data_IF_906560430804
#
_entry.id   IF_906560430804
#
_cell.length_a   1.000
_cell.length_b   1.000
_cell.length_c   1.000
_cell.angle_alpha   90.00
_cell.angle_beta   90.00
_cell.angle_gamma   90.00
#
_symmetry.space_group_name_H-M   'P 1'
#
loop_
_entity.id
_entity.type
_entity.pdbx_description
1 polymer ?
#
# COMPACT_ATOMS: atom_id res chain seq x y z
N UNK A 1 25.57 17.60 1.22
CA UNK A 1 26.48 18.11 2.20
C UNK A 1 25.83 17.64 3.60
N UNK A 2 27.12 16.51 3.97
CA UNK A 2 26.46 15.26 5.26
C UNK A 2 27.79 14.71 5.33
N UNK A 3 28.83 14.80 4.94
CA UNK A 3 29.70 13.83 5.38
C UNK A 3 30.75 14.66 5.78
N UNK A 4 30.91 15.49 6.80
CA UNK A 4 32.06 16.60 7.48
C UNK A 4 31.94 16.42 8.84
N UNK A 5 30.40 15.95 9.27
CA UNK A 5 30.52 15.70 10.88
C UNK A 5 31.03 14.34 11.21
N UNK A 6 31.06 13.36 10.72
CA UNK A 6 31.54 12.12 11.26
C UNK A 6 32.87 12.05 11.01
N UNK A 7 33.85 12.28 10.30
CA UNK A 7 34.86 12.56 10.35
C UNK A 7 35.77 13.52 11.72
N UNK A 8 35.03 14.29 12.16
CA UNK A 8 34.93 15.31 13.40
C UNK A 8 35.34 14.52 14.14
N UNK A 9 34.04 13.45 15.16
CA UNK A 9 34.22 12.86 15.57
C UNK A 9 35.07 11.69 15.93
N UNK A 10 35.33 11.12 14.85
CA UNK A 10 36.73 10.37 14.75
C UNK A 10 38.27 10.71 14.92
N UNK A 11 37.99 12.09 14.52
CA UNK A 11 39.73 13.16 15.00
C UNK A 11 39.58 13.14 15.96
N UNK A 12 38.70 13.84 17.09
CA UNK A 12 38.33 14.33 18.19
C UNK A 12 38.78 12.81 19.06
N UNK A 13 38.16 12.25 18.89
CA UNK A 13 38.36 11.09 19.66
C UNK A 13 40.28 10.74 19.35
N UNK A 14 40.76 10.42 18.29
CA UNK A 14 42.04 10.33 18.10
C UNK A 14 42.48 11.77 18.72
N UNK A 15 42.67 12.59 18.64
CA UNK A 15 42.81 13.80 19.29
C UNK A 15 43.20 13.65 20.94
N UNK A 16 41.85 13.42 21.42
CA UNK A 16 41.79 12.86 22.80
C UNK A 16 42.70 11.62 23.32
N UNK A 17 42.83 10.60 22.61
CA UNK A 17 43.47 9.51 22.69
C UNK A 17 44.99 10.10 22.89
N UNK A 18 45.63 10.94 21.98
CA UNK A 18 46.88 11.18 21.80
C UNK A 18 47.43 12.29 22.99
N UNK A 19 46.10 13.31 23.77
CA UNK A 19 46.20 13.69 24.73
C UNK A 19 46.59 13.24 26.10
N UNK A 20 45.55 11.96 26.38
CA UNK A 20 45.62 11.12 27.43
C UNK A 20 46.52 10.55 27.07
N UNK A 21 47.63 10.13 26.24
CA UNK A 21 49.22 9.51 26.03
C UNK A 21 50.17 10.26 26.62
N UNK A 22 50.04 11.77 25.95
CA UNK A 22 50.76 12.82 26.27
C UNK A 22 51.27 13.17 27.82
N UNK A 23 49.61 12.89 28.14
CA UNK A 23 49.19 13.49 29.43
C UNK A 23 49.96 12.06 30.80
N UNK A 24 49.75 10.66 30.35
CA UNK A 24 50.14 9.64 31.11
C UNK A 24 51.92 9.97 30.81
N UNK A 25 52.63 9.98 29.81
CA UNK A 25 53.50 9.88 29.89
C UNK A 25 54.30 10.82 31.32
N UNK A 26 54.17 11.88 32.05
CA UNK A 26 54.80 12.93 32.72
C UNK A 26 54.26 11.95 34.36
N UNK A 27 53.08 11.12 34.22
CA UNK A 27 52.79 10.54 35.70
C UNK A 27 53.87 9.27 35.69
N UNK A 28 54.39 8.30 34.50
CA UNK A 28 54.77 7.14 34.36
C UNK A 28 56.11 7.45 35.01
N UNK A 29 56.76 8.42 35.01
CA UNK A 29 58.01 8.65 35.30
C UNK A 29 58.18 8.47 36.76
N UNK A 30 57.16 8.36 37.65
CA UNK A 30 57.10 8.44 38.76
C UNK A 30 57.29 6.77 39.71
N UNK A 31 57.04 6.13 38.99
CA UNK A 31 56.87 4.36 39.16
C UNK A 31 58.01 3.81 38.54
N UNK A 32 58.90 3.94 38.90
CA UNK A 32 60.29 3.33 38.72
C UNK A 32 60.24 2.06 38.99
N UNK A 33 59.37 1.05 37.98
CA UNK A 33 59.69 0.16 37.16
C UNK A 33 60.28 0.20 36.11
N UNK A 34 61.61 -0.38 36.29
CA UNK A 34 62.69 -1.03 35.13
C UNK A 34 62.05 -1.97 34.22
N UNK A 35 60.78 -1.54 33.67
CA UNK A 35 60.39 -2.60 32.30
C UNK A 35 61.48 -2.87 31.42
N UNK A 36 62.10 -4.37 31.59
CA UNK A 36 62.94 -4.43 30.38
C UNK A 36 62.57 -4.40 29.08
N UNK A 37 63.31 -3.84 27.67
CA UNK A 37 62.77 -2.95 26.96
C UNK A 37 61.88 -4.61 25.86
N UNK A 38 62.18 -5.67 26.23
CA UNK A 38 61.35 -6.51 25.81
C UNK A 38 59.95 -6.69 26.41
N UNK A 39 59.46 -6.06 27.17
CA UNK A 39 58.60 -6.12 28.08
C UNK A 39 57.48 -4.96 27.37
N UNK A 40 58.31 -3.67 27.49
CA UNK A 40 57.77 -2.59 26.50
C UNK A 40 57.29 -3.29 24.82
N UNK A 41 58.04 -3.71 24.39
CA UNK A 41 57.78 -4.55 22.85
C UNK A 41 56.10 -5.20 22.78
N UNK A 42 56.09 -6.27 23.79
CA UNK A 42 55.23 -7.16 24.29
C UNK A 42 53.72 -6.30 24.84
N UNK A 43 53.99 -5.61 25.40
CA UNK A 43 52.75 -4.11 25.88
C UNK A 43 52.60 -3.51 25.04
N UNK A 44 53.11 -3.19 23.49
CA UNK A 44 52.99 -2.24 22.85
C UNK A 44 51.87 -3.54 21.64
N UNK A 45 52.77 -4.27 21.41
CA UNK A 45 52.07 -5.24 20.29
C UNK A 45 50.31 -5.78 20.61
N UNK A 46 50.69 -5.95 21.93
CA UNK A 46 49.50 -6.93 22.80
C UNK A 46 48.31 -5.34 22.81
N UNK A 47 48.23 -4.21 23.11
CA UNK A 47 47.51 -2.78 22.89
C UNK A 47 47.32 -2.96 21.30
N UNK A 48 48.27 -3.16 20.54
CA UNK A 48 47.94 -2.75 19.40
C UNK A 48 47.23 -3.98 18.88
N UNK A 49 47.53 -5.52 18.81
CA UNK A 49 46.48 -6.52 18.70
C UNK A 49 45.20 -5.85 18.97
N UNK A 50 44.40 -5.83 20.65
CA UNK A 50 43.42 -5.10 20.79
C UNK A 50 42.77 -4.29 20.36
N UNK A 51 43.36 -3.36 19.68
CA UNK A 51 42.98 -2.10 19.18
C UNK A 51 42.57 -2.26 17.37
N UNK A 52 43.37 -3.80 16.88
CA UNK A 52 43.30 -3.83 15.44
C UNK A 52 41.84 -4.71 15.70
N UNK A 53 41.60 -6.05 16.61
CA UNK A 53 40.46 -6.91 17.30
C UNK A 53 39.40 -5.83 17.37
N UNK A 54 39.45 -4.90 18.22
CA UNK A 54 38.61 -3.89 18.31
C UNK A 54 37.60 -3.19 17.13
N UNK A 55 38.81 -2.65 16.23
CA UNK A 55 38.72 -1.73 15.33
C UNK A 55 38.23 -2.83 14.21
N UNK A 56 38.02 -4.22 13.84
CA UNK A 56 38.00 -5.16 13.19
C UNK A 56 36.53 -5.67 13.34
N UNK A 57 36.33 -5.87 14.64
CA UNK A 57 35.05 -5.74 15.28
C UNK A 57 34.05 -4.81 15.28
N UNK A 58 34.19 -3.74 15.32
CA UNK A 58 33.52 -2.50 15.79
C UNK A 58 33.14 -2.15 13.89
N UNK A 59 34.27 -2.45 13.11
CA UNK A 59 34.00 -2.34 11.15
C UNK A 59 32.87 -3.09 10.91
N UNK A 60 32.95 -4.13 11.43
CA UNK A 60 32.29 -5.25 10.76
C UNK A 60 30.85 -5.16 11.06
N UNK A 61 30.95 -4.88 12.34
CA UNK A 61 29.25 -4.24 13.37
C UNK A 61 28.55 -3.47 12.75
N UNK A 62 29.44 -2.35 12.16
CA UNK A 62 28.60 -1.46 11.57
C UNK A 62 28.72 -1.41 10.06
N UNK A 63 29.12 -2.23 9.40
CA UNK A 63 29.23 -2.24 7.80
C UNK A 63 28.35 -3.38 7.59
N UNK A 64 28.45 -4.38 8.04
CA UNK A 64 26.92 -5.39 7.94
C UNK A 64 26.36 -5.42 8.49
N UNK A 65 25.25 -4.36 9.25
CA UNK A 65 24.51 -4.12 9.56
C UNK A 65 23.52 -3.91 8.92
N UNK A 66 21.79 -4.05 8.18
CA UNK A 66 21.26 -4.02 7.33
C UNK A 66 20.16 -3.33 8.08
N UNK A 67 20.42 -1.58 8.38
CA UNK A 67 19.82 -0.75 9.02
C UNK A 67 19.72 0.66 7.68
N UNK A 68 18.58 1.45 8.03
CA UNK A 68 18.51 3.00 6.92
C UNK A 68 17.33 3.40 7.71
N UNK A 69 17.79 4.97 7.51
CA UNK A 69 16.92 5.75 8.02
C UNK A 69 15.70 6.39 7.19
N UNK A 70 15.73 5.77 5.75
CA UNK A 70 14.57 6.10 4.93
C UNK A 70 14.02 4.94 4.83
N UNK A 71 13.20 5.25 5.74
CA UNK A 71 12.08 4.07 6.07
C UNK A 71 10.66 4.93 5.74
N UNK A 72 9.52 4.59 5.42
CA UNK A 72 8.02 5.55 5.21
C UNK A 72 6.94 4.63 5.39
N UNK A 73 5.89 4.90 6.63
CA UNK A 73 4.60 4.37 7.13
C UNK A 73 4.03 4.25 5.64
N UNK A 74 3.78 3.47 4.86
CA UNK A 74 2.40 3.23 4.05
C UNK A 74 0.82 2.53 4.62
N UNK A 75 -0.13 3.13 4.21
CA UNK A 75 -1.11 2.36 4.22
C UNK A 75 -2.13 1.89 3.31
N UNK A 76 -3.02 0.78 2.83
CA UNK A 76 -3.68 0.39 1.79
C UNK A 76 -4.62 1.97 1.58
N UNK A 77 -4.50 2.57 0.32
CA UNK A 77 -5.57 3.37 -0.24
C UNK A 77 -6.33 3.24 -0.61
N UNK A 78 -7.68 3.42 -0.35
CA UNK A 78 -8.89 3.16 -1.68
C UNK A 78 -9.25 4.61 -2.02
N UNK A 79 -9.53 4.67 -3.69
CA UNK A 79 -10.12 5.88 -3.65
C UNK A 79 -11.14 5.78 -3.86
N UNK A 80 -12.06 6.59 -3.47
CA UNK A 80 -13.51 6.16 -3.53
C UNK A 80 -14.05 7.16 -4.94
N UNK A 81 -14.77 6.27 -5.84
CA UNK A 81 -15.31 7.35 -6.50
C UNK A 81 -17.02 6.61 -6.91
N UNK A 82 -17.88 7.92 -7.50
CA UNK A 82 -19.44 7.24 -7.70
C UNK A 82 -19.15 6.59 -9.21
N UNK A 83 -20.09 5.56 -8.84
CA UNK A 83 -20.54 4.61 -10.07
C UNK A 83 -21.40 5.23 -11.00
N UNK A 84 -21.77 6.47 -10.51
CA UNK A 84 -23.39 7.01 -11.50
C UNK A 84 -22.60 8.44 -10.95
N UNK A 85 -23.21 9.21 -12.49
CA UNK A 85 -22.67 10.50 -12.52
C UNK A 85 -23.69 11.39 -11.86
N UNK A 86 -23.69 12.84 -11.01
CA UNK A 86 -24.69 13.98 -10.91
C UNK A 86 -24.56 14.91 -9.74
N UNK A 87 -25.78 15.01 -9.30
CA UNK A 87 -25.18 16.34 -8.11
C UNK A 87 -25.12 15.78 -6.78
N UNK A 88 -24.29 16.06 -5.88
CA UNK A 88 -24.18 15.59 -4.81
C UNK A 88 -25.80 16.37 -4.25
N UNK A 89 -26.03 15.56 -2.98
CA UNK A 89 -27.52 15.95 -2.81
C UNK A 89 -26.63 16.54 -0.95
N UNK A 90 -26.20 15.43 -0.37
CA UNK A 90 -25.96 15.56 1.19
C UNK A 90 -24.14 14.67 0.89
N UNK A 91 -23.93 14.95 1.81
CA UNK A 91 -22.40 14.77 2.52
C UNK A 91 -22.38 14.50 3.83
N UNK A 92 -21.90 13.56 3.85
CA UNK A 92 -22.26 12.82 5.83
C UNK A 92 -20.79 12.88 6.28
N UNK A 93 -19.88 12.66 5.77
CA UNK A 93 -18.44 12.90 6.09
C UNK A 93 -17.50 13.90 5.74
N UNK A 94 -16.57 13.89 7.16
CA UNK A 94 -15.60 15.44 6.83
C UNK A 94 -14.05 14.70 6.73
N UNK A 95 -13.79 15.59 6.64
CA UNK A 95 -11.95 15.43 6.26
C UNK A 95 -11.42 14.46 7.55
N UNK A 96 -10.62 13.54 7.73
CA UNK A 96 -10.23 12.89 8.79
C UNK A 96 -10.96 12.21 10.05
N UNK A 97 -12.41 12.27 9.00
CA UNK A 97 -13.21 11.21 9.90
C UNK A 97 -12.86 9.61 9.99
N UNK A 98 -13.19 8.86 10.93
CA UNK A 98 -13.35 7.76 10.77
C UNK A 98 -14.45 7.26 10.47
N UNK A 99 -14.18 6.45 9.54
CA UNK A 99 -15.95 5.50 9.02
C UNK A 99 -15.75 3.99 8.87
N UNK A 100 -17.28 3.11 9.18
CA UNK A 100 -16.93 1.89 8.85
C UNK A 100 -17.50 1.36 7.65
N UNK A 101 -17.19 0.30 7.60
CA UNK A 101 -17.47 -0.50 6.44
C UNK A 101 -18.95 -0.48 6.02
N UNK A 102 -19.88 0.15 4.64
CA UNK A 102 -21.27 0.58 4.83
C UNK A 102 -22.01 1.55 5.52
N UNK A 103 -20.94 2.31 6.20
CA UNK A 103 -21.31 3.71 5.91
C UNK A 103 -21.64 5.62 5.26
N UNK A 104 -22.75 5.62 4.93
CA UNK A 104 -23.02 6.11 3.75
C UNK A 104 -21.93 7.89 3.95
N UNK A 105 -21.44 7.80 2.83
CA UNK A 105 -20.63 8.93 2.67
C UNK A 105 -20.89 9.98 2.02
N UNK A 106 -21.65 9.71 0.60
CA UNK A 106 -22.64 11.22 0.38
C UNK A 106 -23.51 10.28 -0.69
N UNK A 107 -24.69 11.46 -1.04
CA UNK A 107 -25.73 10.76 -1.71
C UNK A 107 -25.80 12.08 -2.70
N UNK A 108 -25.89 11.02 -4.48
CA UNK A 108 -26.11 12.08 -5.53
C UNK A 108 -27.39 11.94 -6.03
N UNK A 109 -28.13 13.04 -5.93
CA UNK A 109 -29.82 13.16 -6.92
C UNK A 109 -29.79 11.57 -7.04
N UNK A 110 -30.73 11.13 -6.58
CA UNK A 110 -31.49 9.86 -6.99
C UNK A 110 -32.99 10.68 -7.88
N UNK A 111 -33.26 11.71 -8.32
CA UNK A 111 -34.40 12.25 -8.36
C UNK A 111 -34.53 11.42 -10.37
N UNK A 112 -33.30 10.65 -10.86
CA UNK A 112 -33.78 10.88 -12.55
C UNK A 112 -33.36 9.33 -12.51
N UNK A 113 -32.70 8.68 -11.55
CA UNK A 113 -32.60 7.62 -11.09
C UNK A 113 -33.71 6.23 -10.89
N UNK A 114 -34.56 7.34 -10.39
CA UNK A 114 -35.60 6.82 -9.65
C UNK A 114 -36.80 7.03 -10.53
N UNK A 115 -36.71 7.60 -11.47
CA UNK A 115 -37.67 7.98 -12.69
C UNK A 115 -37.51 6.75 -13.92
N UNK A 116 -36.10 6.81 -13.83
CA UNK A 116 -35.48 5.26 -14.89
C UNK A 116 -36.13 4.20 -14.50
N UNK A 117 -35.95 3.56 -13.03
CA UNK A 117 -36.56 2.81 -12.86
C UNK A 117 -37.82 2.56 -12.65
N UNK A 118 -38.55 2.98 -12.14
CA UNK A 118 -40.27 3.12 -12.67
C UNK A 118 -40.50 3.38 -14.26
N UNK A 119 -39.66 3.92 -15.12
CA UNK A 119 -39.45 3.38 -16.66
C UNK A 119 -39.70 1.86 -16.73
N UNK A 120 -38.37 1.91 -16.87
CA UNK A 120 -37.66 0.44 -16.75
C UNK A 120 -38.78 -0.85 -16.62
N UNK A 121 -39.21 -0.69 -15.18
CA UNK A 121 -40.40 -1.36 -14.49
C UNK A 121 -41.47 -1.54 -15.04
N UNK A 122 -41.91 -0.33 -15.53
CA UNK A 122 -43.30 -0.43 -16.55
C UNK A 122 -42.82 -0.97 -18.11
N UNK A 123 -41.91 -1.43 -18.46
CA UNK A 123 -41.89 -2.02 -19.86
C UNK A 123 -41.91 -3.32 -19.31
N UNK A 124 -40.93 -3.65 -18.29
CA UNK A 124 -40.87 -4.93 -18.10
C UNK A 124 -42.05 -5.80 -17.44
N UNK A 125 -42.83 -5.04 -17.04
CA UNK A 125 -44.56 -5.64 -16.34
C UNK A 125 -45.22 -5.87 -17.98
N UNK A 126 -45.00 -4.68 -18.78
CA UNK A 126 -46.16 -4.62 -19.53
C UNK A 126 -45.30 -6.02 -20.67
N UNK A 127 -44.03 -6.31 -21.33
CA UNK A 127 -43.41 -7.40 -21.60
C UNK A 127 -43.38 -8.42 -20.74
N UNK A 128 -43.91 -9.08 -19.65
CA UNK A 128 -44.18 -10.23 -18.75
C UNK A 128 -45.50 -10.39 -19.23
N UNK A 129 -46.67 -9.22 -19.28
CA UNK A 129 -48.16 -9.57 -19.25
C UNK A 129 -48.11 -9.81 -21.01
N UNK A 130 -47.64 -9.06 -21.90
CA UNK A 130 -47.59 -9.86 -23.38
C UNK A 130 -46.85 -11.58 -23.56
N UNK A 131 -45.88 -12.03 -22.74
CA UNK A 131 -45.63 -13.28 -22.68
C UNK A 131 -46.40 -14.08 -22.28
N UNK A 132 -47.10 -13.87 -21.23
CA UNK A 132 -48.26 -14.49 -20.52
C UNK A 132 -49.03 -14.35 -21.35
N UNK A 133 -49.72 -13.51 -22.23
CA UNK A 133 -50.60 -13.87 -22.97
C UNK A 133 -50.52 -14.68 -24.27
N UNK A 134 -49.23 -14.47 -24.73
CA UNK A 134 -48.72 -15.49 -25.90
C UNK A 134 -48.51 -16.77 -25.21
N UNK A 135 -48.12 -17.12 -24.39
CA UNK A 135 -48.21 -18.71 -23.34
C UNK A 135 -49.46 -18.90 -23.10
N UNK A 136 -49.95 -18.16 -23.13
CA UNK A 136 -51.50 -18.75 -22.79
C UNK A 136 -52.35 -18.94 -24.16
N UNK A 137 -52.44 -18.39 -25.30
CA UNK A 137 -52.72 -18.66 -26.59
C UNK A 137 -51.75 -19.84 -27.12
N UNK A 138 -50.37 -20.17 -26.61
CA UNK A 138 -49.60 -21.25 -26.91
C UNK A 138 -50.73 -22.78 -26.59
N UNK A 139 -50.67 -22.58 -25.23
CA UNK A 139 -51.38 -23.60 -24.04
C UNK A 139 -52.87 -23.74 -24.79
N UNK A 140 -53.29 -23.48 -25.42
CA UNK A 140 -55.26 -23.19 -25.58
C UNK A 140 -54.46 -24.09 -27.32
N UNK A 141 -54.05 -23.77 -27.65
CA UNK A 141 -53.42 -24.52 -29.29
C UNK A 141 -53.17 -25.83 -29.06
N UNK A 142 -52.36 -26.27 -28.26
CA UNK A 142 -52.02 -27.45 -28.08
C UNK A 142 -52.60 -28.66 -28.44
N UNK A 143 -53.77 -28.73 -27.09
CA UNK A 143 -54.94 -29.69 -27.22
C UNK A 143 -55.76 -29.49 -28.46
N UNK A 144 -55.59 -28.09 -29.23
CA UNK A 144 -56.24 -28.50 -30.77
C UNK A 144 -55.67 -29.17 -31.75
N UNK A 145 -54.18 -28.74 -31.61
CA UNK A 145 -53.27 -29.41 -32.74
C UNK A 145 -53.77 -30.78 -32.71
N UNK A 146 -53.79 -31.32 -31.40
CA UNK A 146 -53.77 -32.53 -31.23
C UNK A 146 -55.16 -33.61 -31.64
N UNK A 147 -56.13 -33.02 -32.05
CA UNK A 147 -57.23 -33.14 -32.66
C UNK A 147 -57.26 -32.99 -33.89
N UNK A 148 -56.23 -32.64 -35.02
CA UNK A 148 -56.25 -31.74 -36.13
C UNK A 148 -57.32 -30.86 -36.33
N UNK A 149 -57.58 -29.89 -35.36
CA UNK A 149 -58.18 -28.76 -35.40
C UNK A 149 -57.81 -27.49 -35.81
N UNK A 150 -56.10 -27.32 -35.91
CA UNK A 150 -55.20 -26.31 -36.36
C UNK A 150 -54.42 -27.07 -37.20
N UNK A 151 -53.47 -26.06 -38.05
CA UNK A 151 -52.80 -26.61 -39.05
C UNK A 151 -50.94 -26.81 -37.70
N UNK A 152 -50.36 -27.51 -38.09
CA UNK A 152 -49.08 -27.55 -37.47
C UNK A 152 -48.07 -26.44 -37.59
N UNK A 153 -48.43 -25.94 -38.50
CA UNK A 153 -47.91 -24.14 -38.94
C UNK A 153 -48.19 -23.10 -37.49
N UNK A 154 -49.71 -23.05 -37.78
CA UNK A 154 -50.37 -22.38 -36.54
C UNK A 154 -50.32 -22.74 -35.20
N UNK A 155 -49.85 -24.03 -34.97
CA UNK A 155 -49.30 -24.18 -33.45
C UNK A 155 -47.47 -23.68 -33.03
N UNK A 156 -46.69 -23.94 -34.39
CA UNK A 156 -45.30 -23.31 -34.51
C UNK A 156 -44.84 -22.36 -34.17
N UNK A 157 -46.13 -21.51 -34.60
CA UNK A 157 -46.23 -19.83 -34.82
C UNK A 157 -46.43 -19.53 -33.38
N UNK A 158 -47.48 -20.38 -32.85
CA UNK A 158 -47.56 -19.99 -31.15
C UNK A 158 -46.37 -20.13 -30.26
N UNK A 159 -45.85 -21.04 -30.83
CA UNK A 159 -44.97 -21.29 -29.82
C UNK A 159 -43.42 -20.24 -29.95
N UNK A 160 -43.17 -20.02 -31.36
CA UNK A 160 -42.24 -18.86 -31.75
C UNK A 160 -42.69 -17.36 -30.99
N UNK A 161 -44.09 -17.35 -31.13
CA UNK A 161 -44.62 -16.08 -30.56
C UNK A 161 -44.33 -16.06 -29.35
N UNK A 162 -44.35 -16.73 -28.07
CA UNK A 162 -44.80 -16.92 -26.78
C UNK A 162 -42.95 -17.08 -26.92
N UNK A 163 -41.91 -17.69 -27.50
CA UNK A 163 -40.20 -17.87 -26.91
C UNK A 163 -39.69 -16.03 -27.38
N UNK A 164 -40.50 -15.66 -28.19
CA UNK A 164 -40.22 -13.92 -28.84
C UNK A 164 -40.43 -13.33 -27.58
N UNK A 165 -41.63 -13.10 -27.13
CA UNK A 165 -42.30 -12.55 -25.78
C UNK A 165 -41.27 -12.93 -24.86
N UNK A 166 -40.85 -14.10 -24.44
CA UNK A 166 -40.34 -14.39 -23.34
C UNK A 166 -38.66 -13.71 -23.29
N UNK A 167 -38.05 -13.80 -24.27
CA UNK A 167 -36.84 -13.36 -24.68
C UNK A 167 -37.25 -11.79 -24.37
N UNK A 168 -38.34 -10.67 -25.15
CA UNK A 168 -37.88 -9.31 -24.86
C UNK A 168 -38.75 -9.51 -23.63
N UNK A 169 -39.18 -10.20 -22.66
CA UNK A 169 -39.51 -9.93 -20.94
C UNK A 169 -37.89 -10.24 -20.00
N UNK A 170 -37.29 -10.96 -20.65
CA UNK A 170 -35.78 -10.80 -20.20
C UNK A 170 -34.64 -10.10 -20.55
N UNK A 171 -35.28 -9.21 -21.36
CA UNK A 171 -34.32 -8.22 -21.98
C UNK A 171 -34.98 -6.82 -21.06
N UNK A 172 -35.96 -6.78 -20.71
CA UNK A 172 -36.68 -5.35 -20.33
C UNK A 172 -36.34 -5.70 -18.41
N UNK A 173 -36.69 -6.93 -18.36
CA UNK A 173 -36.06 -7.26 -16.86
C UNK A 173 -34.42 -7.05 -16.30
N UNK A 174 -33.55 -7.29 -17.82
CA UNK A 174 -32.52 -6.92 -17.06
C UNK A 174 -32.09 -5.24 -16.86
N UNK A 175 -33.03 -4.81 -17.85
CA UNK A 175 -32.88 -2.96 -18.36
C UNK A 175 -33.25 -2.77 -16.82
N UNK A 176 -34.39 -3.25 -16.17
CA UNK A 176 -34.93 -3.16 -14.67
C UNK A 176 -34.39 -3.18 -14.07
N UNK A 177 -33.58 -4.39 -13.79
CA UNK A 177 -32.45 -4.66 -12.94
C UNK A 177 -31.56 -3.89 -12.92
N UNK A 178 -30.79 -3.06 -14.25
CA UNK A 178 -29.55 -2.04 -14.33
C UNK A 178 -30.13 -0.76 -13.73
N UNK A 179 -31.31 -0.49 -13.78
CA UNK A 179 -31.90 0.81 -13.67
C UNK A 179 -32.26 0.78 -12.03
N UNK A 180 -32.16 -0.32 -10.99
CA UNK A 180 -32.25 -0.63 -10.02
C UNK A 180 -31.00 -0.72 -9.06
N UNK A 181 -29.83 -1.28 -9.71
CA UNK A 181 -28.27 -1.17 -9.23
C UNK A 181 -27.90 0.40 -9.78
N UNK A 182 -28.11 1.15 -10.73
CA UNK A 182 -27.83 2.62 -10.95
C UNK A 182 -28.24 3.89 -9.53
N UNK A 183 -29.90 3.37 -9.34
CA UNK A 183 -30.27 3.95 -8.37
C UNK A 183 -29.86 3.40 -6.84
N UNK A 184 -29.69 2.43 -6.35
CA UNK A 184 -28.64 1.50 -5.21
C UNK A 184 -27.23 2.82 -5.09
N UNK A 185 -26.71 2.66 -6.61
CA UNK A 185 -25.30 3.11 -6.31
C UNK A 185 -25.30 5.24 -6.45
N UNK A 186 -26.62 5.70 -6.41
CA UNK A 186 -26.60 6.86 -5.96
C UNK A 186 -26.31 7.29 -4.57
N UNK A 187 -26.45 6.49 -3.27
CA UNK A 187 -25.78 6.62 -1.99
C UNK A 187 -24.51 5.62 -2.41
N UNK A 188 -23.51 6.27 -2.13
CA UNK A 188 -22.30 6.12 -1.91
C UNK A 188 -21.52 5.40 -0.55
N UNK A 189 -21.17 4.32 -0.64
CA UNK A 189 -20.94 3.90 1.09
C UNK A 189 -19.46 3.20 0.85
N UNK A 190 -19.18 3.29 2.35
CA UNK A 190 -17.21 2.78 3.04
C UNK A 190 -17.46 1.56 2.07
N UNK A 191 -16.15 1.34 1.58
CA UNK A 191 -16.20 -0.16 1.04
C UNK A 191 -15.29 -0.86 2.10
N UNK A 192 -14.84 0.11 2.60
CA UNK A 192 -14.07 -0.80 4.30
C UNK A 192 -13.93 0.15 5.40
N UNK A 193 -13.57 -0.54 6.74
CA UNK A 193 -13.03 0.27 7.70
C UNK A 193 -11.93 1.31 7.57
N UNK A 194 -12.15 2.71 7.89
CA UNK A 194 -10.74 3.49 7.59
C UNK A 194 -10.99 5.32 7.92
N UNK A 195 -10.44 5.34 7.90
CA UNK A 195 -10.19 7.12 8.15
C UNK A 195 -10.55 8.13 6.45
N UNK A 196 -11.49 8.84 6.20
CA UNK A 196 -11.38 9.15 5.21
C UNK A 196 -10.44 10.30 5.10
N UNK A 197 -10.03 10.56 4.13
CA UNK A 197 -8.87 11.95 3.64
C UNK A 197 -9.36 12.68 2.46
N UNK A 198 -8.66 13.67 2.31
CA UNK A 198 -8.57 14.77 1.38
C UNK A 198 -9.94 15.17 0.70
N UNK A 199 -10.75 15.17 1.41
CA UNK A 199 -12.18 15.99 1.18
C UNK A 199 -12.74 16.87 0.02
N UNK A 200 -12.29 16.98 -1.13
CA UNK A 200 -12.34 18.26 -1.93
C UNK A 200 -14.13 18.37 -1.97
N UNK A 201 -14.64 16.82 -2.01
CA UNK A 201 -16.31 17.17 -2.48
C UNK A 201 -17.30 18.19 -1.50
N UNK A 202 -18.04 19.04 -1.95
CA UNK A 202 -18.98 19.97 -1.45
C UNK A 202 -20.50 19.40 -1.91
N UNK A 203 -21.36 19.73 -0.81
CA UNK A 203 -23.05 19.36 -1.42
C UNK A 203 -23.31 20.65 -2.68
N UNK A 204 -23.58 20.11 -3.46
CA UNK A 204 -23.61 20.98 -4.54
C UNK A 204 -23.12 20.76 -5.87
N UNK A 205 -21.64 19.84 -5.50
CA UNK A 205 -20.61 19.50 -6.59
C UNK A 205 -21.55 18.77 -7.55
N UNK A 206 -20.84 18.62 -8.91
CA UNK A 206 -21.31 17.72 -10.23
C UNK A 206 -20.56 16.42 -9.71
N UNK A 207 -20.98 15.63 -9.71
CA UNK A 207 -19.64 14.52 -10.16
C UNK A 207 -19.74 13.62 -10.92
N UNK A 208 -18.76 13.18 -11.95
CA UNK A 208 -18.90 12.31 -13.32
C UNK A 208 -18.58 11.14 -12.73
N UNK A 209 -18.95 9.89 -13.44
CA UNK A 209 -18.73 8.26 -12.98
C UNK A 209 -16.93 7.42 -12.93
N UNK A 210 -16.93 7.44 -12.13
CA UNK A 210 -15.32 7.10 -12.22
C UNK A 210 -14.35 7.93 -11.53
N UNK A 211 -15.20 9.52 -11.02
CA UNK A 211 -14.27 10.79 -11.03
C UNK A 211 -13.87 10.28 -9.37
N UNK A 212 -12.33 10.44 -8.86
CA UNK A 212 -12.13 10.52 -7.51
C UNK A 212 -13.11 11.71 -7.01
N UNK A 213 -13.54 11.11 -5.49
CA UNK A 213 -14.16 12.37 -4.62
C UNK A 213 -13.31 11.95 -3.93
N UNK A 214 -12.52 11.35 -3.07
CA UNK A 214 -11.68 11.50 -1.67
C UNK A 214 -11.34 10.14 -1.76
N UNK A 215 -9.97 10.07 -0.47
CA UNK A 215 -9.35 8.84 -0.16
C UNK A 215 -10.03 8.30 1.19
N UNK A 216 -9.86 6.93 1.13
CA UNK A 216 -10.24 6.25 2.23
C UNK A 216 -8.78 5.47 2.76
N UNK A 217 -8.03 5.50 4.10
CA UNK A 217 -6.97 5.32 4.07
C UNK A 217 -7.42 3.90 4.94
N UNK A 218 -7.11 2.71 4.93
CA UNK A 218 -7.45 1.65 5.60
C UNK A 218 -6.87 1.11 7.13
N UNK A 219 -8.04 0.66 8.42
CA UNK A 219 -6.84 1.37 9.57
C UNK A 219 -5.81 0.01 9.87
N UNK A 220 -6.43 -1.46 9.53
CA UNK A 220 -5.69 -2.00 9.50
C UNK A 220 -4.70 -2.78 8.45
N UNK A 221 -3.98 -1.68 7.68
CA UNK A 221 -3.41 -2.21 6.65
C UNK A 221 -2.22 -1.29 6.61
N UNK A 222 -1.60 -0.79 7.81
CA UNK A 222 -0.29 0.25 7.67
C UNK A 222 1.10 -0.77 7.81
N UNK A 223 2.37 -0.50 7.02
CA UNK A 223 3.12 -1.16 6.96
C UNK A 223 4.41 -0.54 6.43
N UNK A 224 5.47 -0.59 6.70
CA UNK A 224 6.56 0.14 6.36
C UNK A 224 7.15 -0.19 5.16
N UNK A 225 7.69 0.70 4.40
CA UNK A 225 8.37 0.51 3.19
C UNK A 225 9.80 1.35 3.29
N UNK A 226 11.16 0.62 3.51
CA UNK A 226 12.38 0.83 4.16
C UNK A 226 12.99 0.87 2.68
N UNK A 227 14.12 1.52 2.53
CA UNK A 227 14.76 1.90 1.40
C UNK A 227 16.01 1.30 1.91
N UNK A 228 16.58 0.06 1.35
CA UNK A 228 18.15 -0.34 1.76
C UNK A 228 19.00 0.10 0.41
N UNK A 229 20.11 -0.15 0.62
CA UNK A 229 21.52 -0.07 -0.42
C UNK A 229 21.43 -1.44 -1.18
N UNK A 230 21.57 -1.64 -2.19
CA UNK A 230 21.30 -3.07 -2.99
C UNK A 230 22.96 -3.53 -2.28
N UNK A 231 23.89 -3.08 -1.95
CA UNK A 231 24.66 -3.68 -0.91
C UNK A 231 24.56 -4.49 0.27
N UNK A 232 23.49 -4.38 1.13
CA UNK A 232 22.91 -4.13 2.37
C UNK A 232 21.63 -5.84 2.19
N UNK A 233 21.48 -5.45 0.76
CA UNK A 233 20.15 -6.99 0.31
C UNK A 233 20.63 -8.39 0.81
N UNK A 234 21.88 -8.76 0.45
CA UNK A 234 22.19 -10.14 0.32
C UNK A 234 22.34 -10.51 2.26
N UNK A 235 22.25 -9.80 2.98
CA UNK A 235 21.52 -9.97 4.47
C UNK A 235 19.88 -9.80 5.22
N UNK A 236 19.37 -9.83 3.66
CA UNK A 236 17.94 -9.25 4.14
C UNK A 236 17.74 -10.35 3.55
N UNK A 237 16.21 -11.33 4.14
CA UNK A 237 15.35 -12.25 3.53
C UNK A 237 14.41 -12.13 4.14
N UNK A 238 13.29 -12.47 3.22
CA UNK A 238 11.68 -12.63 3.63
C UNK A 238 11.64 -13.56 5.45
N UNK A 239 10.67 -12.70 6.17
CA UNK A 239 10.51 -13.25 7.36
C UNK A 239 11.66 -12.71 8.29
N UNK A 240 12.49 -12.11 8.08
CA UNK A 240 13.67 -11.59 9.05
C UNK A 240 12.87 -10.78 9.87
N UNK A 241 13.69 -10.60 11.19
CA UNK A 241 12.77 -9.91 12.41
C UNK A 241 13.23 -8.43 12.30
N UNK A 242 12.21 -6.90 12.01
CA UNK A 242 12.43 -5.88 11.71
C UNK A 242 12.33 -5.06 13.47
N UNK A 243 13.31 -4.01 13.35
CA UNK A 243 12.69 -3.04 14.70
C UNK A 243 13.07 -1.66 13.82
N UNK A 244 11.24 -0.93 14.24
CA UNK A 244 10.91 0.32 13.85
C UNK A 244 10.96 1.24 14.45
N UNK A 245 11.41 2.12 14.66
CA UNK A 245 11.50 3.57 15.14
C UNK A 245 11.24 4.74 14.39
N UNK A 246 10.31 5.31 15.17
CA UNK A 246 9.39 6.70 14.08
C UNK A 246 10.29 7.63 14.93
N UNK A 247 10.42 8.59 13.65
CA UNK A 247 10.82 9.77 14.23
C UNK A 247 10.33 10.88 14.97
N UNK A 248 8.88 10.52 15.09
CA UNK A 248 7.86 11.49 15.43
C UNK A 248 8.14 10.54 17.24
N UNK A 249 9.14 10.02 17.60
CA UNK A 249 9.55 9.27 18.95
C UNK A 249 8.18 7.97 19.13
N UNK A 250 8.40 7.70 20.26
CA UNK A 250 7.71 6.21 20.75
C UNK A 250 8.77 5.06 21.08
N UNK A 251 7.41 4.13 21.49
CA UNK A 251 7.82 2.85 21.51
C UNK A 251 8.63 2.47 20.28
N UNK A 252 9.80 1.20 20.29
CA UNK A 252 10.24 0.47 19.33
C UNK A 252 8.71 -0.48 18.96
N UNK A 253 8.44 -0.66 17.39
CA UNK A 253 7.61 -1.30 17.37
C UNK A 253 8.76 -2.89 16.84
N UNK A 254 8.63 -3.52 16.53
CA UNK A 254 8.81 -4.66 16.12
C UNK A 254 8.21 -5.42 14.57
N UNK A 255 8.53 -6.28 13.70
CA UNK A 255 7.83 -6.09 12.39
C UNK A 255 8.77 -7.29 12.01
N UNK A 256 8.11 -7.76 10.68
CA UNK A 256 9.24 -8.60 10.07
C UNK A 256 9.14 -8.12 8.46
N UNK A 257 9.81 -9.08 7.83
CA UNK A 257 10.08 -8.32 6.35
C UNK A 257 9.35 -9.39 5.55
N UNK A 258 7.95 -8.47 5.07
CA UNK A 258 7.16 -9.32 4.10
C UNK A 258 7.62 -9.70 2.52
N UNK A 259 8.46 -8.52 2.02
CA UNK A 259 8.47 -8.59 0.94
C UNK A 259 10.20 -7.85 -0.26
N UNK A 260 10.08 -8.36 -0.53
CA UNK A 260 12.12 -7.63 -1.10
C UNK A 260 11.83 -7.80 -2.53
N UNK A 261 11.30 -6.05 -2.69
CA UNK A 261 11.31 -5.97 -4.51
C UNK A 261 12.29 -6.42 -5.10
N UNK A 262 11.54 -7.23 -6.11
CA UNK A 262 12.89 -7.85 -7.52
C UNK A 262 12.55 -6.46 -8.42
N UNK A 263 12.23 -5.27 -8.45
CA UNK A 263 12.19 -4.43 -9.84
C UNK A 263 12.57 -3.33 -9.25
N UNK A 264 13.20 -2.31 -9.97
CA UNK A 264 13.46 -0.79 -9.04
C UNK A 264 13.33 -0.09 -11.31
N UNK A 265 12.54 0.61 -10.92
CA UNK A 265 12.53 1.61 -12.05
C UNK A 265 14.07 2.23 -12.44
N UNK A 266 14.26 2.17 -13.41
CA UNK A 266 15.81 2.67 -14.36
C UNK A 266 15.42 4.15 -14.30
N UNK A 267 15.75 4.99 -13.92
CA UNK A 267 16.06 6.28 -14.05
C UNK A 267 16.54 6.75 -15.48
N UNK A 268 17.54 5.96 -15.64
CA UNK A 268 18.33 6.31 -16.82
C UNK A 268 17.62 5.75 -17.93
N UNK A 269 17.04 5.11 -18.04
CA UNK A 269 16.28 4.97 -19.71
C UNK A 269 14.84 5.26 -19.58
N UNK A 270 14.80 6.57 -20.01
CA UNK A 270 13.22 7.41 -20.29
C UNK A 270 12.75 6.50 -21.69
N UNK A 271 11.22 5.67 -21.63
CA UNK A 271 11.46 5.31 -23.14
C UNK A 271 10.62 6.50 -23.71
N UNK A 272 11.30 6.89 -25.16
CA UNK A 272 11.03 7.56 -26.37
C UNK A 272 9.92 6.71 -26.48
N UNK A 273 8.74 7.44 -27.17
CA UNK A 273 7.73 7.20 -28.02
C UNK A 273 7.81 6.46 -28.98
N UNK A 274 8.99 6.48 -29.73
CA UNK A 274 9.49 5.11 -31.15
C UNK A 274 10.65 4.13 -30.23
N UNK A 275 9.83 4.38 -28.29
CA UNK A 275 10.93 2.65 -27.89
C UNK A 275 12.10 2.54 -27.90
N UNK A 276 12.88 3.97 -28.69
CA UNK A 276 14.32 3.99 -28.55
C UNK A 276 14.63 3.74 -26.76
N UNK A 277 15.67 3.38 -26.15
CA UNK A 277 15.99 3.77 -25.12
C UNK A 277 16.96 4.69 -25.12
N UNK A 278 16.83 6.29 -24.52
CA UNK A 278 17.02 7.28 -24.32
C UNK A 278 17.98 7.06 -22.94
N UNK A 279 19.59 6.75 -23.23
CA UNK A 279 20.25 6.73 -22.24
C UNK A 279 20.87 8.23 -21.78
N UNK A 280 20.73 8.99 -20.46
CA UNK A 280 20.90 9.91 -20.27
C UNK A 280 22.81 9.78 -19.77
N UNK A 281 23.45 10.96 -20.43
CA UNK A 281 24.92 10.57 -20.08
C UNK A 281 24.90 11.26 -19.04
N UNK A 282 25.48 9.81 -18.18
CA UNK A 282 26.24 10.20 -16.74
C UNK A 282 27.10 10.67 -16.33
N UNK A 283 27.01 11.82 -15.86
CA UNK A 283 28.82 12.57 -15.55
C UNK A 283 28.48 12.40 -14.11
N UNK A 284 28.25 11.03 -13.34
CA UNK A 284 28.25 10.87 -12.23
C UNK A 284 29.53 10.02 -11.74
N UNK A 285 30.31 11.57 -10.85
CA UNK A 285 31.85 11.16 -10.72
C UNK A 285 32.01 9.98 -9.16
N UNK A 286 30.33 9.97 -8.88
CA UNK A 286 30.52 8.97 -8.09
C UNK A 286 29.16 8.01 -8.00
N UNK A 287 29.01 6.24 -8.32
CA UNK A 287 28.39 5.33 -8.73
C UNK A 287 27.53 5.81 -6.93
N UNK A 288 26.03 6.02 -6.46
CA UNK A 288 25.84 5.45 -5.36
C UNK A 288 25.10 4.20 -5.67
N UNK A 289 25.27 3.40 -4.90
CA UNK A 289 24.04 2.14 -4.81
C UNK A 289 22.70 2.83 -4.72
N UNK A 290 22.39 1.40 -5.75
CA UNK A 290 20.55 2.01 -5.55
C UNK A 290 19.70 1.65 -4.50
N UNK A 291 18.82 2.17 -4.37
CA UNK A 291 18.26 1.94 -2.99
C UNK A 291 17.19 0.93 -3.68
N UNK A 292 16.73 -0.11 -2.88
CA UNK A 292 15.92 -0.99 -3.27
C UNK A 292 14.49 -0.82 -2.33
N UNK A 293 13.48 -1.06 -2.28
CA UNK A 293 12.10 -1.22 -1.16
C UNK A 293 11.83 -2.48 -0.77
N UNK A 294 11.96 -2.85 0.80
CA UNK A 294 12.07 -3.61 1.15
C UNK A 294 10.20 -3.25 2.50
N UNK A 295 9.38 -4.06 2.02
CA UNK A 295 8.21 -4.10 2.93
C UNK A 295 8.50 -4.71 4.17
N UNK A 296 8.06 -4.15 5.32
CA UNK A 296 7.79 -4.66 6.44
C UNK A 296 6.70 -4.38 6.95
N UNK A 297 5.83 -5.92 7.01
CA UNK A 297 4.81 -5.88 8.14
C UNK A 297 4.75 -5.46 9.78
N UNK A 298 4.02 -4.81 10.13
CA UNK A 298 4.41 -4.39 11.92
C UNK A 298 3.25 -5.26 12.02
N UNK A 299 3.90 -5.57 14.25
CA UNK A 299 3.70 -7.02 14.58
C UNK A 299 3.29 -6.25 15.71
N UNK A 300 2.02 -6.97 16.63
CA UNK A 300 1.39 -5.94 17.83
C UNK A 300 0.18 -5.21 17.28
N UNK A 301 -0.16 -4.68 18.65
CA UNK A 301 -1.32 -4.04 19.09
C UNK A 301 -0.98 -2.41 18.47
N UNK A 302 -1.14 -2.19 17.23
CA UNK A 302 -1.11 -1.20 16.70
C UNK A 302 -2.27 0.43 17.42
N UNK A 303 -2.99 -0.20 17.80
CA UNK A 303 -4.05 0.58 18.15
C UNK A 303 -4.02 1.83 18.97
N UNK A 304 -2.81 1.90 19.89
CA UNK A 304 -2.67 3.03 20.85
C UNK A 304 -1.45 4.03 20.07
N UNK A 305 -1.36 3.52 18.49
CA UNK A 305 -0.06 4.64 18.06
C UNK A 305 -0.74 5.15 17.14
N UNK A 306 -0.82 5.93 17.08
CA UNK A 306 -1.11 7.20 15.97
C UNK A 306 0.06 7.10 14.85
N UNK A 307 -0.33 6.02 13.84
CA UNK A 307 0.61 5.78 12.22
C UNK A 307 -0.46 6.87 11.94
N UNK A 308 0.64 7.62 10.96
CA UNK A 308 0.09 8.18 9.58
C UNK A 308 0.77 8.28 8.12
N UNK A 309 0.28 7.77 7.15
CA UNK A 309 0.52 7.22 5.85
C UNK A 309 1.77 8.34 5.65
N UNK A 310 2.63 8.09 4.82
CA UNK A 310 3.87 9.42 5.09
C UNK A 310 4.80 9.70 6.27
N UNK A 311 4.56 9.00 7.28
CA UNK A 311 5.74 9.24 8.63
C UNK A 311 6.90 8.63 8.25
N UNK A 312 8.06 9.42 8.49
CA UNK A 312 9.32 8.62 8.63
C UNK A 312 9.88 7.51 9.70
N UNK A 313 10.44 6.56 9.43
CA UNK A 313 10.98 5.75 10.27
C UNK A 313 12.16 5.53 9.66
N UNK A 314 13.03 4.44 11.21
CA UNK A 314 14.11 4.29 10.81
C UNK A 314 14.03 2.67 11.14
N UNK A 315 14.59 1.48 9.65
CA UNK A 315 14.65 0.43 10.25
C UNK A 315 15.89 -0.47 10.61
N UNK A 316 15.85 -1.70 11.61
CA UNK A 316 17.23 -2.19 11.55
C UNK A 316 16.38 -3.31 11.52
N UNK A 317 17.07 -4.53 10.72
CA UNK A 317 17.17 -5.70 10.30
C UNK A 317 17.80 -6.85 11.21
N UNK A 318 17.07 -7.49 11.54
CA UNK A 318 17.85 -8.85 12.37
C UNK A 318 18.25 -10.14 11.74
N UNK A 319 19.19 -10.72 11.32
CA UNK A 319 19.11 -11.76 10.89
C UNK A 319 18.55 -12.54 11.57
N UNK A 320 17.88 -14.21 11.27
CA UNK A 320 17.16 -14.93 12.07
C UNK A 320 18.31 -15.65 12.88
N UNK A 321 18.00 -15.71 14.22
CA UNK A 321 18.60 -16.51 15.06
C UNK A 321 19.48 -15.52 15.91
N UNK A 322 20.00 -14.20 15.51
CA UNK A 322 20.46 -13.35 17.01
C UNK A 322 19.49 -12.88 17.60
N UNK A 323 19.43 -13.95 19.18
CA UNK A 323 18.51 -13.44 20.14
C UNK A 323 18.58 -11.66 20.50
N UNK A 324 17.34 -10.87 20.44
CA UNK A 324 17.43 -9.70 21.16
C UNK A 324 18.61 -9.47 22.33
N UNK A 325 19.60 -9.25 22.43
CA UNK A 325 20.00 -8.73 23.27
C UNK A 325 19.95 -7.89 24.43
N UNK A 326 19.41 -8.50 25.58
CA UNK A 326 18.64 -7.68 26.65
C UNK A 326 19.56 -6.35 27.05
N UNK A 327 19.07 -4.97 27.57
CA UNK A 327 19.49 -3.98 27.56
C UNK A 327 20.49 -3.94 28.83
#
# INVERSE_FOLDING_TARGET
MGNTAMDLEAVVVWAFAIRLLHRHRSRLSRWGMEMNSTTRVCVTLVIAICAALAGSWTWNHYRLSPWTRDGRIRADVVVVAPDVAGWVTRLEVRDNQPVKKGDLLFEIDPTRYRSLLNESKARMEHAKHAWELATLLERRRVPLAKINAISAEDLDNARSQALLAKSQYEVNKAQWETAKINLARTSVTAPSDGTITNVRLQEGNYVAQGSPAFSLVKDDSFYVTAYFEETKLLDIREGDMAEVSFMSGGPLITGHVQSVAKGVANTNTQADPMLLPQVQQAFNWVRLAQRIPVDIKLDGDLANIRLIAGMSASVRIHERGTEMGKP
#
